data_IF_076814581602
#
_entry.id   IF_076814581602
#
_cell.length_a   1.000
_cell.length_b   1.000
_cell.length_c   1.000
_cell.angle_alpha   90.00
_cell.angle_beta   90.00
_cell.angle_gamma   90.00
#
_symmetry.space_group_name_H-M   'P 1'
#
loop_
_entity.id
_entity.type
_entity.pdbx_description
1 polymer ?
#
# COMPACT_ATOMS: atom_id res chain seq x y z
N UNK A 1 2.88 -10.89 -0.36
CA UNK A 1 1.81 -12.31 -0.47
C UNK A 1 2.32 -13.03 -1.44
N UNK A 2 1.42 -14.06 -1.37
CA UNK A 2 1.11 -15.29 -2.04
C UNK A 2 0.12 -14.83 -2.99
N UNK A 3 -0.92 -14.50 -2.56
CA UNK A 3 -2.22 -14.29 -3.05
C UNK A 3 -2.65 -12.88 -1.87
N UNK A 4 -3.50 -12.17 -2.55
CA UNK A 4 -4.96 -11.31 -1.50
C UNK A 4 -5.80 -10.90 -2.32
N UNK A 5 -6.67 -10.46 -2.07
CA UNK A 5 -8.12 -9.71 -2.12
C UNK A 5 -8.83 -8.85 -1.22
N UNK A 6 -10.07 -8.01 -1.91
CA UNK A 6 -10.97 -7.22 -1.04
C UNK A 6 -12.07 -7.53 -1.65
N UNK A 7 -12.87 -7.92 -0.74
CA UNK A 7 -13.98 -8.07 -0.71
C UNK A 7 -14.90 -7.15 -0.09
N UNK A 8 -16.24 -6.50 -0.56
CA UNK A 8 -17.11 -5.52 -0.62
C UNK A 8 -18.81 -6.52 -0.61
N UNK A 9 -18.95 -6.25 0.74
CA UNK A 9 -20.63 -6.73 0.63
C UNK A 9 -20.48 -8.44 -0.05
N UNK A 10 -19.40 -9.24 0.02
CA UNK A 10 -19.61 -10.25 -0.54
C UNK A 10 -18.76 -10.41 -1.89
N UNK A 11 -18.76 -9.75 -2.61
CA UNK A 11 -18.03 -9.27 -4.11
C UNK A 11 -16.63 -8.58 -3.80
N UNK A 12 -16.12 -9.56 -4.76
CA UNK A 12 -14.75 -9.08 -5.17
C UNK A 12 -14.64 -7.98 -5.85
N UNK A 13 -13.68 -6.80 -5.52
CA UNK A 13 -13.58 -5.39 -6.05
C UNK A 13 -12.24 -5.46 -6.27
N UNK A 14 -11.23 -6.26 -5.89
CA UNK A 14 -9.98 -6.31 -6.45
C UNK A 14 -9.13 -7.66 -5.66
N UNK A 15 -7.91 -8.15 -6.75
CA UNK A 15 -7.65 -9.24 -6.36
C UNK A 15 -6.10 -9.17 -7.22
N UNK A 16 -5.23 -9.63 -6.63
CA UNK A 16 -4.15 -9.75 -7.35
C UNK A 16 -3.76 -11.52 -6.77
N UNK A 17 -2.27 -12.10 -7.39
CA UNK A 17 -1.59 -13.06 -6.82
C UNK A 17 -0.32 -12.98 -6.21
N UNK A 18 0.86 -13.29 -6.56
CA UNK A 18 1.70 -12.80 -5.74
C UNK A 18 2.39 -11.53 -5.72
N UNK A 19 2.88 -10.81 -5.09
CA UNK A 19 3.27 -9.32 -5.06
C UNK A 19 2.82 -9.13 -3.76
N UNK A 20 2.10 -7.48 -3.52
CA UNK A 20 2.54 -7.01 -2.57
C UNK A 20 1.30 -6.20 -2.47
N UNK A 21 0.14 -6.42 -1.16
CA UNK A 21 -0.46 -5.86 -0.67
C UNK A 21 -0.37 -4.85 0.28
N UNK A 22 -0.79 -3.48 -0.23
CA UNK A 22 0.12 -2.01 0.48
C UNK A 22 -1.39 -1.21 0.94
N UNK A 23 -1.45 -1.57 2.58
CA UNK A 23 -2.08 -0.32 3.64
C UNK A 23 -1.36 0.92 3.68
N UNK A 24 -2.31 1.76 2.51
CA UNK A 24 -1.81 2.91 2.66
C UNK A 24 -2.42 4.20 3.26
N UNK A 25 -2.24 5.29 3.80
CA UNK A 25 -2.82 6.20 4.71
C UNK A 25 -2.14 7.47 4.39
N UNK A 26 -2.59 8.39 4.16
CA UNK A 26 -2.30 9.85 3.70
C UNK A 26 -2.26 10.41 5.01
N UNK A 27 -1.53 11.06 5.42
CA UNK A 27 -1.43 12.08 6.41
C UNK A 27 -1.72 13.54 6.16
N UNK A 28 -1.89 14.45 7.58
CA UNK A 28 -2.15 16.04 7.36
C UNK A 28 -0.80 16.63 6.82
N UNK A 29 -0.59 17.25 5.85
CA UNK A 29 0.37 18.08 5.44
C UNK A 29 0.76 17.14 3.81
N UNK A 30 0.71 16.07 3.78
CA UNK A 30 1.25 15.14 2.60
C UNK A 30 0.43 15.60 1.17
N UNK A 31 1.14 15.78 0.40
CA UNK A 31 0.91 16.27 -0.83
C UNK A 31 1.01 15.13 -2.19
N UNK A 32 1.25 15.18 -3.05
CA UNK A 32 1.66 14.70 -4.38
C UNK A 32 2.85 14.44 -4.44
N UNK A 33 3.43 14.90 -3.56
CA UNK A 33 5.22 14.67 -3.57
C UNK A 33 5.27 13.58 -2.75
N UNK A 34 4.68 13.55 -1.40
CA UNK A 34 5.01 12.28 -0.98
C UNK A 34 4.24 10.92 -1.27
N UNK A 35 3.11 10.89 -1.94
CA UNK A 35 2.74 9.76 -2.56
C UNK A 35 3.79 9.18 -3.45
N UNK A 36 4.18 10.24 -4.80
CA UNK A 36 5.14 9.81 -5.54
C UNK A 36 6.73 9.07 -4.98
N UNK A 37 6.81 9.67 -4.18
CA UNK A 37 7.90 9.27 -3.31
C UNK A 37 8.15 7.60 -2.65
N UNK A 38 6.47 7.60 -2.38
CA UNK A 38 6.07 6.24 -1.64
C UNK A 38 6.58 4.94 -2.51
N UNK A 39 5.15 5.74 -4.02
CA UNK A 39 5.89 4.87 -4.74
C UNK A 39 6.66 4.06 -5.60
N UNK A 40 7.39 4.92 -5.67
CA UNK A 40 9.32 5.28 -6.22
C UNK A 40 9.65 3.29 -5.31
N UNK A 41 9.78 4.34 -3.83
CA UNK A 41 10.35 3.36 -3.13
C UNK A 41 9.75 1.84 -3.24
N UNK A 42 8.53 1.73 -2.86
CA UNK A 42 7.41 0.55 -3.05
C UNK A 42 8.00 0.05 -3.54
N UNK A 43 8.10 0.17 -5.15
CA UNK A 43 7.85 -0.76 -6.54
C UNK A 43 9.60 -1.03 -6.52
N UNK A 44 10.67 -0.07 -6.27
CA UNK A 44 12.10 -1.12 -6.06
C UNK A 44 12.40 -1.48 -4.71
N UNK A 45 11.41 -1.50 -3.93
CA UNK A 45 11.82 -2.88 -2.69
C UNK A 45 12.00 -3.61 -2.55
N UNK A 46 13.54 -4.31 -2.31
CA UNK A 46 13.60 -5.93 -2.74
C UNK A 46 13.93 -6.55 -1.65
N UNK A 47 12.57 -7.23 -1.33
CA UNK A 47 11.98 -7.67 -0.35
C UNK A 47 11.61 -9.14 -0.72
N UNK A 48 11.52 -9.87 -2.63
CA UNK A 48 11.09 -11.10 -2.61
C UNK A 48 12.68 -11.64 -2.49
N UNK A 49 12.37 -12.99 -2.56
CA UNK A 49 13.67 -13.78 -2.91
C UNK A 49 14.12 -14.14 -3.90
N UNK A 50 15.17 -14.18 -4.15
CA UNK A 50 16.34 -14.67 -5.36
C UNK A 50 16.27 -15.84 -5.03
N UNK A 51 17.38 -16.69 -6.30
CA UNK A 51 17.21 -18.02 -6.53
C UNK A 51 18.24 -18.49 -5.37
N UNK A 52 18.83 -17.53 -4.69
CA UNK A 52 19.70 -18.29 -3.34
C UNK A 52 18.86 -17.86 -2.27
N UNK A 53 17.65 -17.56 -1.97
CA UNK A 53 16.85 -17.35 -1.02
C UNK A 53 17.19 -15.55 -0.23
N UNK A 54 17.66 -14.88 -0.81
CA UNK A 54 18.17 -13.63 -0.36
C UNK A 54 17.13 -12.78 -0.98
N UNK A 55 16.34 -11.99 0.15
CA UNK A 55 15.75 -10.59 -0.51
C UNK A 55 16.48 -9.96 -1.34
N UNK A 56 16.34 -10.11 -2.52
CA UNK A 56 17.08 -9.10 -3.58
C UNK A 56 16.35 -8.45 -5.03
N UNK A 57 15.19 -9.46 -5.25
CA UNK A 57 14.40 -8.55 -6.11
C UNK A 57 13.03 -8.19 -5.24
N UNK A 58 12.61 -6.84 -6.13
CA UNK A 58 11.41 -6.22 -6.55
C UNK A 58 10.25 -6.94 -6.96
N UNK A 59 9.01 -6.41 -6.23
CA UNK A 59 7.71 -6.73 -7.42
C UNK A 59 7.95 -6.54 -8.93
N UNK A 60 8.31 -5.82 -9.21
CA UNK A 60 9.03 -5.39 -10.82
C UNK A 60 9.49 -6.33 -11.37
N UNK A 61 10.25 -7.52 -10.61
CA UNK A 61 11.07 -8.70 -10.88
C UNK A 61 10.96 -9.44 -10.04
N UNK A 62 9.88 -10.39 -10.02
CA UNK A 62 9.94 -11.72 -9.15
C UNK A 62 10.81 -12.59 -9.33
N UNK A 63 10.95 -13.10 -10.80
CA UNK A 63 11.97 -14.17 -11.59
C UNK A 63 13.27 -13.78 -11.77
N UNK A 64 13.78 -12.10 -11.70
CA UNK A 64 15.15 -12.28 -12.22
C UNK A 64 15.57 -12.05 -13.37
N UNK A 65 13.86 -12.23 -14.02
CA UNK A 65 13.62 -12.11 -15.76
C UNK A 65 12.59 -11.26 -16.25
N UNK A 66 12.23 -10.56 -15.11
CA UNK A 66 11.00 -9.20 -15.48
C UNK A 66 9.88 -9.52 -15.03
N UNK A 67 9.33 -10.69 -14.61
CA UNK A 67 7.87 -11.04 -14.80
C UNK A 67 7.23 -9.79 -13.39
N UNK A 68 6.38 -9.39 -13.44
CA UNK A 68 6.04 -8.06 -12.51
C UNK A 68 4.92 -8.98 -11.92
N UNK A 69 5.15 -9.02 -10.39
CA UNK A 69 4.50 -9.13 -9.25
C UNK A 69 2.41 -8.23 -9.13
N UNK A 70 1.52 -8.54 -8.26
CA UNK A 70 0.63 -7.58 -8.67
C UNK A 70 0.84 -6.34 -7.61
N UNK A 71 0.59 -5.41 -7.38
CA UNK A 71 -0.17 -4.53 -6.27
C UNK A 71 -0.72 -4.27 -5.69
N UNK A 72 -1.90 -4.31 -5.10
CA UNK A 72 -2.98 -4.17 -4.02
C UNK A 72 -3.10 -3.27 -3.19
N UNK A 73 -3.63 -1.66 -3.60
CA UNK A 73 -3.13 -0.57 -2.86
C UNK A 73 -4.83 -0.32 -1.97
N UNK A 74 -4.97 -0.66 -0.58
CA UNK A 74 -5.83 -0.53 0.20
C UNK A 74 -5.55 0.91 0.95
N UNK A 75 -6.80 1.63 1.04
CA UNK A 75 -6.75 2.63 2.01
C UNK A 75 -7.05 2.39 3.01
N UNK A 76 -6.42 2.98 3.85
CA UNK A 76 -5.97 2.14 5.63
C UNK A 76 -5.69 3.44 6.62
N UNK A 77 -6.51 4.58 6.80
CA UNK A 77 -6.20 5.67 7.46
C UNK A 77 -6.14 5.56 8.89
N UNK A 78 -6.25 4.20 9.38
CA UNK A 78 -6.31 3.52 11.09
C UNK A 78 -4.50 3.76 11.11
N UNK A 79 -3.71 3.19 10.20
CA UNK A 79 -2.26 3.27 10.08
C UNK A 79 -1.80 4.63 10.85
N UNK A 80 -2.95 6.21 11.00
CA UNK A 80 -2.27 7.25 11.27
C UNK A 80 -2.50 7.37 12.90
N UNK A 81 -3.04 6.31 13.68
CA UNK A 81 -3.77 6.04 14.68
C UNK A 81 -2.26 6.39 15.83
N UNK A 82 -3.01 7.48 16.46
CA UNK A 82 -2.08 7.72 17.89
C UNK A 82 -2.59 6.98 19.02
N UNK A 83 -1.99 6.02 19.72
CA UNK A 83 -2.55 4.92 21.01
C UNK A 83 -1.77 5.52 22.26
N UNK A 84 -0.93 6.77 22.38
CA UNK A 84 -0.30 7.21 23.75
C UNK A 84 -1.16 7.60 24.37
N UNK A 85 -2.35 7.96 24.29
CA UNK A 85 -3.32 8.44 25.12
C UNK A 85 -4.43 7.43 25.50
N UNK A 86 -4.78 6.96 26.86
CA UNK A 86 -5.85 6.10 26.80
C UNK A 86 -5.70 4.67 26.15
N UNK A 87 -6.97 4.03 26.10
CA UNK A 87 -7.34 3.20 25.15
C UNK A 87 -8.15 3.07 23.56
N UNK A 88 -8.88 4.70 23.77
CA UNK A 88 -9.48 4.72 22.34
C UNK A 88 -8.18 5.44 21.58
N UNK A 89 -8.31 4.41 21.00
CA UNK A 89 -6.65 5.62 19.33
C UNK A 89 -7.41 6.79 18.60
N UNK A 90 -6.65 7.81 18.69
CA UNK A 90 -6.65 9.08 17.91
C UNK A 90 -6.46 8.95 16.63
N UNK A 91 -7.02 9.95 15.54
CA UNK A 91 -6.80 9.37 14.16
C UNK A 91 -5.86 11.19 13.68
N UNK A 92 -6.01 12.05 14.32
CA UNK A 92 -5.93 13.46 14.11
C UNK A 92 -4.71 13.52 13.18
N UNK A 93 -3.86 12.49 13.25
CA UNK A 93 -2.47 12.51 12.54
C UNK A 93 -3.25 12.05 10.87
N UNK A 94 -3.89 11.54 10.66
CA UNK A 94 -4.87 10.84 9.31
C UNK A 94 -5.12 12.58 8.55
N UNK A 95 -5.06 12.48 7.36
CA UNK A 95 -5.75 13.40 6.03
C UNK A 95 -7.00 13.71 6.50
N UNK A 96 -8.06 14.31 6.08
CA UNK A 96 -9.26 14.72 6.27
C UNK A 96 -9.61 13.89 4.99
N UNK A 97 -11.21 13.24 4.82
CA UNK A 97 -11.76 12.31 4.18
C UNK A 97 -11.90 12.62 2.75
N UNK A 98 -11.45 14.10 2.40
CA UNK A 98 -11.68 14.36 1.34
C UNK A 98 -10.71 14.46 0.51
N UNK A 99 -9.38 14.80 1.64
CA UNK A 99 -7.87 14.70 1.58
C UNK A 99 -7.11 13.37 0.78
N UNK A 100 -7.99 12.77 1.46
CA UNK A 100 -7.17 11.43 1.78
C UNK A 100 -8.07 10.60 0.77
N UNK A 101 -8.84 10.60 0.35
CA UNK A 101 -9.19 10.21 -1.16
C UNK A 101 -8.88 10.67 -1.99
N UNK A 102 -8.47 12.05 -2.37
CA UNK A 102 -7.95 12.61 -3.59
C UNK A 102 -6.25 11.95 -3.70
N UNK A 103 -5.56 11.79 -2.59
CA UNK A 103 -4.32 11.35 -2.65
C UNK A 103 -4.07 9.62 -2.90
N UNK A 104 -4.79 8.99 -2.28
CA UNK A 104 -5.29 7.81 -2.53
C UNK A 104 -5.43 7.52 -3.86
N UNK A 105 -6.83 8.15 -4.85
CA UNK A 105 -6.62 8.20 -6.06
C UNK A 105 -5.43 8.73 -7.28
N UNK A 106 -4.98 9.62 -6.61
CA UNK A 106 -3.67 10.15 -7.15
C UNK A 106 -2.90 9.17 -7.49
N UNK A 107 -2.32 8.27 -5.94
CA UNK A 107 -1.17 7.19 -5.75
C UNK A 107 -1.73 6.02 -6.42
N UNK A 108 -3.04 5.74 -6.71
CA UNK A 108 -3.52 4.45 -7.58
C UNK A 108 -3.28 5.08 -9.06
N UNK A 109 -3.55 6.25 -9.40
CA UNK A 109 -3.20 6.88 -11.05
C UNK A 109 -2.00 6.33 -11.29
N UNK A 110 -1.14 7.09 -10.63
CA UNK A 110 0.31 6.62 -10.77
C UNK A 110 0.85 5.54 -10.70
N UNK A 111 0.22 4.62 -9.75
CA UNK A 111 1.01 3.32 -9.80
C UNK A 111 0.63 2.70 -10.83
N UNK A 112 -0.62 2.65 -11.61
CA UNK A 112 -1.28 2.16 -12.88
C UNK A 112 -0.08 2.48 -14.09
N UNK A 113 0.02 3.76 -13.85
CA UNK A 113 1.31 4.75 -14.96
C UNK A 113 2.55 3.78 -14.84
N UNK A 114 3.05 3.09 -13.92
CA UNK A 114 4.40 2.96 -13.57
C UNK A 114 4.90 1.21 -13.46
N UNK A 115 3.44 0.70 -12.85
CA UNK A 115 3.61 -0.98 -12.72
C UNK A 115 2.25 -1.52 -13.96
N UNK A 116 2.11 -2.14 -14.27
CA UNK A 116 1.32 -3.39 -15.21
C UNK A 116 0.05 -3.62 -14.71
N UNK A 117 0.46 -3.72 -13.19
CA UNK A 117 -0.63 -4.89 -12.50
C UNK A 117 -0.87 -4.59 -11.24
N UNK A 118 -1.83 -3.63 -11.10
CA UNK A 118 -2.61 -2.38 -9.86
C UNK A 118 -3.76 -2.83 -9.59
N UNK A 119 -4.28 -3.34 -8.79
CA UNK A 119 -5.68 -3.77 -8.12
C UNK A 119 -6.22 -2.76 -6.85
N UNK A 120 -7.38 -2.08 -6.16
CA UNK A 120 -7.46 -1.73 -5.51
C UNK A 120 -8.84 -2.16 -4.35
N UNK A 121 -8.90 -1.58 -3.68
CA UNK A 121 -9.71 -1.77 -2.51
C UNK A 121 -10.94 -0.62 -2.91
N UNK A 122 -11.75 -0.50 -2.17
CA UNK A 122 -12.93 0.22 -2.34
C UNK A 122 -12.60 2.18 -1.29
N UNK A 123 -12.15 3.08 -1.44
CA UNK A 123 -12.17 3.88 -0.66
C UNK A 123 -13.36 3.98 0.36
N UNK A 124 -13.05 4.08 1.54
CA UNK A 124 -13.93 4.39 2.53
C UNK A 124 -15.55 3.18 2.57
N UNK A 125 -15.02 2.02 2.42
CA UNK A 125 -16.25 0.90 2.32
C UNK A 125 -16.30 -0.11 3.57
N UNK A 126 -16.37 -0.44 3.96
CA UNK A 126 -16.37 -1.79 4.79
C UNK A 126 -15.91 -3.04 4.57
N UNK A 127 -14.09 -3.33 4.47
CA UNK A 127 -13.79 -4.42 3.23
C UNK A 127 -13.56 -5.67 4.44
N UNK A 128 -13.68 -6.75 3.43
CA UNK A 128 -12.81 -7.77 3.65
C UNK A 128 -11.17 -8.02 3.44
N UNK A 129 -10.46 -7.99 3.59
CA UNK A 129 -9.12 -8.44 3.46
C UNK A 129 -8.40 -9.71 3.58
N UNK A 130 -8.45 -10.28 2.56
CA UNK A 130 -8.32 -11.90 2.76
C UNK A 130 -6.85 -12.04 1.60
N UNK A 131 -5.40 -11.93 2.56
CA UNK A 131 -3.75 -12.64 2.24
C UNK A 131 -3.55 -13.82 2.90
N UNK A 132 -2.65 -14.07 2.10
CA UNK A 132 -1.61 -15.07 2.53
C UNK A 132 -0.58 -14.32 2.99
N UNK A 133 0.64 -13.95 4.10
CA UNK A 133 1.67 -13.47 4.33
C UNK A 133 2.59 -14.37 4.21
N UNK A 134 2.97 -14.59 2.59
CA UNK A 134 4.27 -15.36 2.50
C UNK A 134 5.52 -15.11 3.35
N UNK A 135 6.12 -15.89 4.24
CA UNK A 135 7.30 -15.53 4.83
C UNK A 135 6.76 -15.83 6.67
N UNK A 136 6.51 -14.62 6.96
CA UNK A 136 5.60 -13.78 6.86
C UNK A 136 6.57 -12.19 6.49
N UNK A 137 6.49 -11.25 5.67
CA UNK A 137 7.07 -10.50 5.26
C UNK A 137 6.16 -8.86 5.49
N UNK A 138 6.57 -8.29 6.66
CA UNK A 138 5.77 -6.96 6.53
C UNK A 138 6.53 -6.02 6.68
N UNK A 139 6.19 -4.71 6.11
CA UNK A 139 7.65 -4.05 5.64
C UNK A 139 6.75 -2.17 6.38
N UNK A 140 7.05 -1.84 6.93
CA UNK A 140 6.53 -0.21 7.44
C UNK A 140 7.02 0.27 6.94
N UNK A 141 6.63 1.24 6.12
CA UNK A 141 7.10 2.72 5.82
C UNK A 141 6.23 4.26 5.87
N UNK A 142 7.11 4.91 5.36
CA UNK A 142 6.62 6.25 6.15
C UNK A 142 7.31 7.20 5.47
N UNK A 143 6.25 8.41 4.52
CA UNK A 143 7.48 9.71 3.83
C UNK A 143 7.11 10.53 4.50
N UNK A 144 7.54 10.82 5.33
CA UNK A 144 6.80 12.30 6.18
C UNK A 144 6.65 13.64 5.23
N UNK A 145 5.43 13.97 5.90
CA UNK A 145 5.08 15.45 4.88
C UNK A 145 6.35 16.44 5.03
N UNK A 146 6.73 17.22 3.88
CA UNK A 146 7.30 18.37 4.19
C UNK A 146 7.43 19.20 5.11
N UNK A 147 8.27 19.77 5.42
CA UNK A 147 8.13 21.04 6.69
C UNK A 147 7.20 22.19 5.93
N UNK A 148 6.52 22.60 6.68
CA UNK A 148 5.88 23.88 6.01
C UNK A 148 6.90 25.03 7.08
N UNK A 149 7.29 25.55 6.22
CA UNK A 149 8.42 26.75 6.87
C UNK A 149 7.25 28.28 6.91
#
# INVERSE_FOLDING_TARGET
VRQARVEVDGAVVGAIGPGLLVLVCAERGDTEAEADKLLAKILKLRIFSDDAGKMNRSVQDLDGQGACGGLLLVSQFTLAADTTGGNRPSFTQAAAPDEGRRLYDYAVAQARKLHPEVATGQFAADMQVHLVNDGPVTIPMRIAPAATV
#
